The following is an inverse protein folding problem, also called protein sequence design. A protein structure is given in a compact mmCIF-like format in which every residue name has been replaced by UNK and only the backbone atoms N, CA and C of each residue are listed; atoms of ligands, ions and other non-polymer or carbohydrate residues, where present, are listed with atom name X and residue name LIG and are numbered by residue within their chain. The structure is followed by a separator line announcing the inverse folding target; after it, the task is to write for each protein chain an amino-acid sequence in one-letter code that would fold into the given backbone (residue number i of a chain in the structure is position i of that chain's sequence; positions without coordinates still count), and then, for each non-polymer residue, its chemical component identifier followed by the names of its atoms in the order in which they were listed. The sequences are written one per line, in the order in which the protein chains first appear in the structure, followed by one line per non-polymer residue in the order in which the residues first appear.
data_IF_749912335647
#
_entry.id   IF_749912335647
#
_cell.length_a   1.000
_cell.length_b   1.000
_cell.length_c   1.000
_cell.angle_alpha   90.00
_cell.angle_beta   90.00
_cell.angle_gamma   90.00
#
_symmetry.space_group_name_H-M   'P 1'
#
loop_
_entity.id
_entity.type
_entity.pdbx_description
1 polymer ?
#
# COMPACT_ATOMS: atom_id res chain seq x y z
N UNK A 1 10.03 -7.91 12.86
CA UNK A 1 11.04 -7.82 12.26
C UNK A 1 10.28 -7.24 10.88
N UNK A 2 9.50 -7.91 10.31
CA UNK A 2 8.56 -6.51 9.11
C UNK A 2 8.17 -5.74 9.46
N UNK A 3 7.75 -5.25 10.82
CA UNK A 3 7.15 -3.93 11.46
C UNK A 3 7.86 -2.83 11.18
N UNK A 4 9.33 -3.41 11.52
CA UNK A 4 10.31 -2.43 11.61
C UNK A 4 11.03 -2.05 10.24
N UNK A 5 10.59 -3.19 9.16
CA UNK A 5 10.86 -2.80 7.70
C UNK A 5 10.10 -1.75 7.03
N UNK A 6 8.55 -2.18 6.95
CA UNK A 6 7.77 -1.23 7.22
C UNK A 6 8.44 0.28 7.35
N UNK A 7 8.43 0.52 8.74
CA UNK A 7 9.06 1.97 9.79
C UNK A 7 10.49 2.40 8.78
N UNK A 8 11.08 1.46 8.53
CA UNK A 8 12.44 1.98 7.82
C UNK A 8 12.22 2.29 6.42
N UNK A 9 10.96 2.31 5.54
CA UNK A 9 10.88 1.88 4.11
C UNK A 9 10.04 3.26 4.12
N UNK A 10 8.85 3.53 5.19
CA UNK A 10 8.18 4.85 5.17
C UNK A 10 9.31 6.47 5.57
N UNK A 11 10.45 5.65 6.44
CA UNK A 11 11.12 7.17 6.75
C UNK A 11 12.01 7.18 5.70
N UNK A 12 12.45 6.37 4.88
CA UNK A 12 13.48 6.13 3.84
C UNK A 12 13.31 7.21 2.56
N UNK A 13 11.44 7.09 2.84
CA UNK A 13 10.86 7.57 1.33
C UNK A 13 10.96 9.14 1.18
N UNK A 14 11.05 9.60 2.86
CA UNK A 14 11.48 10.84 2.50
C UNK A 14 12.48 11.56 2.16
N UNK A 15 13.38 10.83 2.03
CA UNK A 15 14.70 11.08 1.17
C UNK A 15 14.65 10.88 -0.15
N UNK A 16 15.32 11.13 -0.91
CA UNK A 16 16.27 11.06 -2.58
C UNK A 16 17.50 10.19 -2.68
N UNK A 17 17.67 9.35 -3.76
CA UNK A 17 16.75 8.73 -4.60
C UNK A 17 15.22 7.46 -4.11
N UNK A 18 14.52 7.76 -5.05
CA UNK A 18 13.90 6.81 -4.92
C UNK A 18 14.11 4.82 -4.53
N UNK A 19 13.68 4.63 -3.51
CA UNK A 19 14.41 3.25 -3.00
C UNK A 19 13.64 2.57 -3.55
N UNK A 20 13.85 1.99 -4.93
CA UNK A 20 13.07 0.96 -6.34
C UNK A 20 13.42 -0.52 -5.32
N UNK A 21 14.36 -0.77 -5.18
CA UNK A 21 14.14 -2.05 -4.41
C UNK A 21 13.43 -2.29 -3.28
N UNK A 22 13.59 -1.67 -2.27
CA UNK A 22 12.64 -1.57 -0.98
C UNK A 22 11.14 -1.47 -1.00
N UNK A 23 10.67 -0.58 -2.11
CA UNK A 23 9.40 -0.59 -3.04
C UNK A 23 9.03 -1.81 -3.22
N UNK A 24 9.88 -2.61 -4.07
CA UNK A 24 9.46 -3.46 -4.72
C UNK A 24 9.40 -4.84 -3.81
N UNK A 25 10.16 -5.03 -2.57
CA UNK A 25 10.18 -5.46 -1.56
C UNK A 25 8.75 -5.10 -0.71
N UNK A 26 8.26 -4.17 -0.35
CA UNK A 26 7.13 -3.81 -0.09
C UNK A 26 5.96 -4.40 -0.95
N UNK A 27 6.08 -4.35 -2.14
CA UNK A 27 4.86 -4.97 -2.99
C UNK A 27 4.67 -6.62 -2.95
N UNK A 28 5.86 -7.02 -2.96
CA UNK A 28 5.74 -8.35 -2.50
C UNK A 28 5.18 -8.76 -0.80
N UNK A 29 5.58 -7.80 0.34
CA UNK A 29 5.05 -7.81 1.19
C UNK A 29 3.44 -8.01 1.08
N UNK A 30 2.79 -6.72 0.52
CA UNK A 30 1.47 -6.50 0.44
C UNK A 30 0.86 -7.03 -0.97
N UNK A 31 1.23 -7.93 -1.22
CA UNK A 31 0.73 -9.19 -2.45
C UNK A 31 0.24 -9.94 -1.79
N UNK A 32 -1.37 -9.92 -2.13
CA UNK A 32 -2.38 -10.72 -1.56
C UNK A 32 -1.80 -12.10 -1.97
N UNK A 33 -1.53 -12.46 -2.95
CA UNK A 33 -1.65 -13.68 -3.59
C UNK A 33 -0.06 -14.65 -3.33
N UNK A 34 0.78 -13.73 -2.72
CA UNK A 34 2.17 -14.45 -2.19
C UNK A 34 1.68 -15.51 -1.21
N UNK A 35 3.04 -16.28 -0.83
CA UNK A 35 2.54 -17.19 -0.44
C UNK A 35 3.02 -16.92 1.16
N UNK A 36 3.66 -15.88 1.13
CA UNK A 36 4.07 -15.74 2.84
C UNK A 36 2.68 -14.80 3.30
N UNK A 37 1.48 -14.27 2.32
CA UNK A 37 0.28 -13.52 2.58
C UNK A 37 -0.86 -14.67 2.94
N UNK A 38 -0.76 -15.86 2.21
CA UNK A 38 -1.51 -17.21 2.13
C UNK A 38 -1.00 -17.92 3.33
N UNK A 39 -0.17 -18.08 3.67
CA UNK A 39 0.34 -18.15 5.01
C UNK A 39 -0.29 -17.91 6.28
N UNK A 40 -0.13 -16.21 6.40
CA UNK A 40 -0.64 -15.63 6.98
C UNK A 40 -2.02 -14.98 6.72
N UNK A 41 -2.89 -15.38 6.27
CA UNK A 41 -4.21 -15.05 5.81
C UNK A 41 -5.58 -15.12 6.78
N UNK A 42 -5.15 -16.02 7.92
CA UNK A 42 -6.14 -16.27 9.11
C UNK A 42 -5.62 -15.64 9.95
N UNK A 43 -4.46 -14.30 10.28
CA UNK A 43 -4.21 -13.50 11.33
C UNK A 43 -5.01 -12.30 11.86
N UNK A 44 -5.34 -12.60 12.74
CA UNK A 44 -6.75 -11.57 13.35
C UNK A 44 -5.82 -10.07 13.23
N UNK A 45 -6.56 -9.15 12.82
CA UNK A 45 -6.46 -7.71 12.54
C UNK A 45 -6.61 -7.16 13.96
N UNK A 46 -6.22 -6.17 14.29
CA UNK A 46 -5.72 -5.53 15.83
C UNK A 46 -6.44 -4.50 15.80
N UNK A 47 -7.17 -4.33 16.23
CA UNK A 47 -8.29 -2.41 15.91
C UNK A 47 -7.41 -1.56 16.44
N UNK A 48 -6.62 -1.81 17.76
CA UNK A 48 -6.03 -0.54 18.37
C UNK A 48 -5.69 0.30 17.60
N UNK A 49 -4.88 -0.22 16.78
CA UNK A 49 -4.08 0.95 15.46
C UNK A 49 -5.16 1.56 14.46
N UNK A 50 -6.78 0.99 14.95
CA UNK A 50 -7.56 2.22 13.86
C UNK A 50 -7.86 3.61 14.94
N UNK A 51 -7.82 3.40 16.40
CA UNK A 51 -8.40 4.40 17.47
C UNK A 51 -6.94 5.67 17.15
N UNK A 52 -5.81 4.98 16.58
CA UNK A 52 -4.85 6.07 16.73
C UNK A 52 -4.83 6.89 15.11
N UNK A 53 -5.29 5.59 13.80
CA UNK A 53 -5.46 6.89 13.00
C UNK A 53 -7.04 7.24 12.55
N UNK A 54 -7.64 6.86 13.34
CA UNK A 54 -8.96 7.41 12.75
C UNK A 54 -9.52 7.66 11.46
N UNK A 55 -9.37 8.76 10.73
CA UNK A 55 -10.09 9.01 9.77
C UNK A 55 -9.05 8.78 8.41
N UNK A 56 -7.61 8.18 9.05
CA UNK A 56 -6.56 7.91 8.22
C UNK A 56 -6.55 6.55 7.75
N UNK A 57 -7.31 5.73 8.56
CA UNK A 57 -7.25 4.23 8.13
C UNK A 57 -7.36 3.87 6.16
N UNK A 58 -6.18 3.50 5.97
CA UNK A 58 -6.61 2.93 4.53
C UNK A 58 -6.99 1.61 4.15
N UNK A 59 -6.68 0.63 4.88
CA UNK A 59 -7.24 -0.70 4.67
C UNK A 59 -7.99 -1.29 6.59
N UNK A 60 -8.94 -2.13 5.44
CA UNK A 60 -9.94 -2.62 6.75
C UNK A 60 -9.70 -4.24 5.91
N UNK A 61 -10.25 -5.19 7.05
CA UNK A 61 -10.22 -6.95 6.37
C UNK A 61 -11.60 -6.86 5.56
N UNK A 62 -11.73 -7.67 4.69
CA UNK A 62 -13.08 -7.31 4.15
C UNK A 62 -13.99 -8.33 4.91
N UNK A 63 -14.90 -7.63 4.83
CA UNK A 63 -16.12 -8.26 5.55
C UNK A 63 -16.75 -9.51 5.17
N UNK A 64 -16.77 -10.85 5.90
CA UNK A 64 -17.33 -11.97 5.20
C UNK A 64 -18.70 -11.87 4.58
N UNK A 65 -18.94 -11.98 3.46
CA UNK A 65 -20.23 -12.18 2.61
C UNK A 65 -21.27 -13.71 3.21
N UNK A 66 -21.33 -13.17 4.19
CA UNK A 66 -22.79 -13.94 4.87
C UNK A 66 -23.37 -14.13 5.67
N UNK A 67 -24.37 -13.83 6.11
CA UNK A 67 -25.58 -13.33 7.22
C UNK A 67 -25.20 -14.51 7.64
N UNK A 68 -24.80 -15.83 7.67
CA UNK A 68 -24.46 -16.46 8.85
C UNK A 68 -23.17 -16.83 9.52
N UNK A 69 -22.12 -15.64 9.39
CA UNK A 69 -21.31 -15.51 9.95
C UNK A 69 -20.78 -14.72 11.03
N UNK A 70 -21.86 -14.61 11.86
CA UNK A 70 -21.99 -13.91 13.37
C UNK A 70 -20.74 -14.23 14.22
N UNK A 71 -20.58 -15.64 14.10
CA UNK A 71 -19.44 -16.01 15.24
C UNK A 71 -18.32 -16.27 14.44
N UNK A 72 -18.00 -15.90 13.00
CA UNK A 72 -16.25 -16.32 12.94
C UNK A 72 -16.77 -14.82 11.41
N UNK A 73 -16.18 -13.97 12.12
CA UNK A 73 -15.57 -12.95 11.37
C UNK A 73 -14.06 -14.04 10.82
N UNK A 74 -14.17 -14.34 9.61
CA UNK A 74 -12.65 -14.44 9.17
C UNK A 74 -12.33 -13.56 8.52
N UNK A 75 -11.48 -13.17 9.06
CA UNK A 75 -10.89 -11.42 8.97
C UNK A 75 -9.57 -11.68 8.10
N UNK A 76 -9.89 -12.37 6.60
CA UNK A 76 -8.93 -12.84 5.92
C UNK A 76 -8.22 -11.48 5.46
N UNK A 77 -6.68 -11.35 6.34
CA UNK A 77 -5.53 -10.66 5.46
C UNK A 77 -5.76 -9.38 6.48
N UNK A 78 -6.33 -9.98 7.87
CA UNK A 78 -6.41 -8.66 9.17
C UNK A 78 -4.29 -8.36 8.95
N UNK A 79 -3.82 -9.33 9.22
CA UNK A 79 -2.51 -8.77 9.22
C UNK A 79 -1.89 -8.04 8.00
N UNK A 80 -1.75 -8.02 6.88
CA UNK A 80 -1.80 -7.68 5.82
C UNK A 80 -2.61 -6.27 6.40
N UNK A 81 -3.65 -5.90 6.50
CA UNK A 81 -4.41 -4.53 6.60
C UNK A 81 -3.64 -3.91 7.63
N UNK A 82 -2.72 -4.72 8.74
CA UNK A 82 -2.33 -3.83 10.02
C UNK A 82 -0.88 -3.08 9.57
N UNK A 83 -0.40 -4.18 8.54
CA UNK A 83 0.56 -3.95 8.11
C UNK A 83 0.75 -2.63 7.18
N UNK A 84 -0.41 -2.56 6.69
CA UNK A 84 -0.76 -1.24 5.50
C UNK A 84 -1.12 -0.29 5.93
N UNK A 85 -1.84 -0.26 7.36
CA UNK A 85 -2.21 0.77 8.24
C UNK A 85 -0.31 1.02 9.26
N UNK A 86 -0.21 0.55 9.39
CA UNK A 86 1.43 0.59 10.17
C UNK A 86 2.00 1.88 9.39
N UNK A 87 2.49 1.15 8.01
CA UNK A 87 2.38 2.50 7.05
C UNK A 87 2.69 3.56 6.81
N UNK A 88 0.68 3.58 7.24
CA UNK A 88 -0.17 5.21 7.25
C UNK A 88 0.38 5.62 8.25
N UNK A 89 0.55 5.42 9.40
CA UNK A 89 0.82 5.20 10.85
C UNK A 89 2.23 6.44 11.06
N UNK A 90 3.43 5.83 10.20
CA UNK A 90 4.48 5.96 10.11
C UNK A 90 4.51 7.31 8.78
N UNK A 91 3.69 8.41 8.66
CA UNK A 91 3.40 8.88 7.92
C UNK A 91 4.16 8.43 6.05
N UNK A 92 3.80 7.37 5.80
CA UNK A 92 4.71 6.75 4.82
C UNK A 92 4.05 7.04 3.41
N UNK A 93 2.75 7.21 3.34
CA UNK A 93 1.70 7.73 2.13
C UNK A 93 2.20 9.40 2.09
N UNK A 94 2.11 10.43 3.15
CA UNK A 94 2.40 11.37 2.94
C UNK A 94 4.30 11.70 2.38
N UNK A 95 5.25 11.00 2.37
CA UNK A 95 6.64 10.76 2.22
C UNK A 95 5.96 9.94 0.61
N UNK A 96 5.61 9.65 0.61
CA UNK A 96 5.21 8.79 -0.59
C UNK A 96 4.67 10.21 -1.61
N UNK A 97 4.01 10.93 -1.31
CA UNK A 97 3.20 11.62 -2.15
C UNK A 97 4.36 12.41 -2.46
N UNK A 98 4.88 13.12 -1.75
CA UNK A 98 5.97 13.96 -1.41
C UNK A 98 7.34 13.35 -2.69
N UNK A 99 7.07 12.31 -2.64
CA UNK A 99 7.92 11.73 -3.98
C UNK A 99 7.41 12.38 -5.03
N UNK A 100 6.05 12.20 -5.55
CA UNK A 100 5.52 12.50 -6.76
C UNK A 100 5.35 14.10 -6.90
N UNK A 101 5.23 14.75 -6.21
CA UNK A 101 4.99 16.50 -5.88
C UNK A 101 6.69 17.14 -6.72
N UNK A 102 7.94 16.35 -7.03
CA UNK A 102 8.68 17.17 -7.07
C UNK A 102 9.24 17.05 -8.70
N UNK A 103 9.44 18.46 -9.16
CA UNK A 103 9.68 18.26 -10.36
C UNK A 103 10.30 17.98 -11.97
N UNK A 104 11.29 17.07 -10.91
CA UNK A 104 11.92 15.92 -12.02
C UNK A 104 10.85 15.00 -12.10
N UNK A 105 11.52 14.51 -13.91
CA UNK A 105 10.60 13.50 -14.36
C UNK A 105 10.98 12.10 -13.88
N UNK A 106 10.13 11.35 -13.45
CA UNK A 106 9.83 9.65 -13.03
C UNK A 106 10.14 9.01 -14.07
N UNK A 107 11.35 7.57 -13.71
CA UNK A 107 11.30 6.70 -14.92
C UNK A 107 10.18 6.01 -14.85
N UNK A 108 9.92 5.13 -15.82
CA UNK A 108 8.80 3.82 -15.71
C UNK A 108 9.11 3.03 -14.74
N UNK A 109 9.87 2.66 -14.26
CA UNK A 109 10.76 1.76 -13.21
C UNK A 109 9.95 2.59 -11.75
N UNK A 110 10.17 3.71 -11.79
CA UNK A 110 9.93 4.27 -10.35
C UNK A 110 8.54 4.82 -10.48
N UNK A 111 7.81 4.70 -11.36
CA UNK A 111 6.44 4.82 -10.93
C UNK A 111 5.48 3.53 -10.86
N UNK A 112 6.40 2.85 -11.37
CA UNK A 112 6.02 1.25 -10.94
C UNK A 112 6.23 0.83 -9.47
N UNK A 113 7.28 1.18 -9.02
CA UNK A 113 8.11 1.03 -7.89
C UNK A 113 7.09 1.27 -6.50
N UNK A 114 6.75 3.14 -7.18
CA UNK A 114 5.81 3.74 -6.35
C UNK A 114 3.85 2.90 -5.98
N UNK A 115 3.85 2.86 -6.99
CA UNK A 115 2.45 2.15 -7.45
C UNK A 115 2.04 0.75 -7.34
N UNK A 116 2.85 0.01 -7.24
CA UNK A 116 2.79 -1.24 -7.28
C UNK A 116 2.09 -2.11 -6.04
N UNK A 117 2.90 -1.66 -4.69
CA UNK A 117 2.68 -1.91 -3.51
C UNK A 117 1.02 -1.78 -3.50
N UNK A 118 0.50 -0.91 -4.08
CA UNK A 118 -0.97 -0.43 -3.67
C UNK A 118 -1.69 -1.43 -4.79
N UNK A 119 -1.11 -1.50 -5.63
CA UNK A 119 -2.02 -2.36 -7.04
C UNK A 119 -1.87 -3.74 -6.38
N UNK A 120 -0.89 -4.33 -5.70
CA UNK A 120 -0.74 -5.52 -5.26
C UNK A 120 -1.81 -6.24 -4.26
N UNK A 121 -2.06 -5.01 -3.38
CA UNK A 121 -2.72 -4.85 -2.11
C UNK A 121 -4.46 -4.31 -2.00
N UNK A 122 -4.85 -4.34 -3.70
CA UNK A 122 -6.25 -3.11 -3.77
C UNK A 122 -7.60 -3.86 -3.29
N UNK A 123 -7.87 -5.21 -3.08
CA UNK A 123 -8.53 -5.69 -2.28
C UNK A 123 -8.80 -5.42 -0.87
N UNK A 124 -7.86 -5.51 -0.23
CA UNK A 124 -7.57 -5.03 1.04
C UNK A 124 -7.98 -3.61 1.53
N UNK A 125 -7.64 -2.77 0.55
CA UNK A 125 -7.91 -1.14 0.78
C UNK A 125 -9.39 -0.54 0.30
N UNK A 126 -9.57 0.28 1.66
CA UNK A 126 -10.93 1.39 1.46
C UNK A 126 -10.61 2.67 -0.08
N UNK A 127 -11.57 1.69 -1.03
CA UNK A 127 -11.10 1.88 -2.85
C UNK A 127 -11.40 3.48 -2.67
N UNK A 128 -12.30 4.39 -1.71
CA UNK A 128 -12.47 5.79 -2.48
C UNK A 128 -11.58 6.54 -1.34
N UNK A 129 -10.79 5.78 -0.54
CA UNK A 129 -10.03 6.51 0.12
C UNK A 129 -8.50 6.40 -0.67
N UNK A 130 -8.48 5.18 -1.69
CA UNK A 130 -7.18 5.12 -2.31
C UNK A 130 -7.38 5.72 -3.53
N UNK A 131 -8.80 5.80 -4.10
CA UNK A 131 -8.37 7.02 -5.58
C UNK A 131 -8.44 8.22 -4.44
N UNK A 132 -9.08 8.67 -3.77
CA UNK A 132 -8.69 10.21 -2.93
C UNK A 132 -7.49 10.13 -2.81
N UNK A 133 -6.31 9.55 -2.35
CA UNK A 133 -4.96 9.81 -2.52
C UNK A 133 -3.97 9.77 -3.10
N UNK A 134 -4.19 8.61 -4.59
CA UNK A 134 -3.51 8.72 -5.31
C UNK A 134 -4.11 8.92 -6.83
N UNK A 135 -5.25 9.03 -6.73
CA UNK A 135 -6.15 9.27 -8.04
C UNK A 135 -5.00 10.28 -9.08
N UNK A 136 -4.38 11.84 -8.84
CA UNK A 136 -3.45 12.60 -9.18
C UNK A 136 -2.11 11.57 -9.93
N UNK A 137 -1.52 10.94 -9.25
CA UNK A 137 -0.67 10.13 -9.01
C UNK A 137 -0.34 8.97 -10.33
N UNK A 138 -1.46 8.43 -9.96
CA UNK A 138 -2.22 7.55 -11.60
C UNK A 138 -2.22 7.89 -12.50
N UNK A 139 -2.78 9.11 -12.78
CA UNK A 139 -3.11 10.18 -13.93
C UNK A 139 -1.40 10.52 -14.67
N UNK A 140 -1.07 10.67 -13.86
CA UNK A 140 0.52 11.19 -13.79
C UNK A 140 1.78 9.69 -14.54
N UNK A 141 0.95 8.91 -14.00
CA UNK A 141 2.00 7.76 -14.37
C UNK A 141 1.03 7.30 -15.97
N UNK A 142 -0.03 7.12 -15.93
CA UNK A 142 -0.91 6.91 -17.23
C UNK A 142 -0.37 7.73 -18.54
N UNK A 143 -0.46 9.51 -18.58
CA UNK A 143 0.05 10.08 -19.40
C UNK A 143 1.28 10.48 -19.66
N UNK A 144 2.52 9.63 -18.49
CA UNK A 144 3.78 9.54 -18.91
C UNK A 144 3.84 7.92 -19.86
N UNK A 145 3.08 7.16 -19.78
CA UNK A 145 3.17 5.77 -20.44
C UNK A 145 2.23 5.99 -21.91
N UNK A 146 1.40 7.48 -22.34
CA UNK A 146 1.57 7.71 -23.69
C UNK A 146 2.23 8.10 -24.21
N UNK A 147 3.48 9.02 -23.43
CA UNK A 147 4.56 9.57 -23.99
C UNK A 147 5.52 9.01 -24.17
N UNK A 148 5.99 7.27 -23.80
CA UNK A 148 6.51 6.47 -24.34
C UNK A 148 6.27 6.30 -25.84
N UNK A 149 7.67 6.29 -26.66
CA UNK A 149 7.65 5.80 -27.95
C UNK A 149 8.15 4.47 -27.76
N UNK A 150 7.84 3.25 -28.97
CA UNK A 150 8.22 2.02 -28.86
C UNK A 150 9.82 1.77 -28.62
N UNK A 151 10.86 2.87 -28.18
CA UNK A 151 12.21 2.44 -28.19
C UNK A 151 12.58 2.58 -26.59
N UNK A 152 11.89 2.74 -25.70
CA UNK A 152 12.14 2.80 -24.51
C UNK A 152 11.59 1.87 -23.66
#
# INVERSE_FOLDING_TARGET
MIELLIDLIAARLSYRPVPVKLLETLAMLFDCDSVFQREHRNKPYNYSLDKTLGTRVLSTPPAASSIFSFYKRNNSYGWLCQIINRFVLKDGINNLKKQFEDKKRFTALEYHALLLPFGNCMNCLIKTRYLQLFGKEIIQALDYIKTLNAED
#
